data_IF_925429658805
#
_entry.id   IF_925429658805
#
_cell.length_a   1.000
_cell.length_b   1.000
_cell.length_c   1.000
_cell.angle_alpha   90.00
_cell.angle_beta   90.00
_cell.angle_gamma   90.00
#
_symmetry.space_group_name_H-M   'P 1'
#
loop_
_entity.id
_entity.type
_entity.pdbx_description
1 polymer ?
#
# COMPACT_ATOMS: atom_id res chain seq x y z
N UNK A 1 -81.30 51.05 6.62
CA UNK A 1 -80.54 50.23 7.96
C UNK A 1 -79.68 49.30 7.67
N UNK A 2 -78.59 49.49 7.97
CA UNK A 2 -76.99 48.77 7.57
C UNK A 2 -77.34 47.37 7.65
N UNK A 3 -76.29 46.83 6.47
CA UNK A 3 -75.58 45.48 6.56
C UNK A 3 -74.04 45.88 5.82
N UNK A 4 -73.02 45.91 6.50
CA UNK A 4 -71.85 45.85 6.69
C UNK A 4 -71.16 44.33 6.23
N UNK A 5 -70.76 44.13 5.37
CA UNK A 5 -69.80 42.75 5.50
C UNK A 5 -68.31 42.91 5.10
N UNK A 6 -68.12 42.31 6.64
CA UNK A 6 -67.09 41.81 6.61
C UNK A 6 -66.41 40.59 6.67
N UNK A 7 -65.52 40.21 6.26
CA UNK A 7 -64.54 39.35 5.90
C UNK A 7 -64.19 38.02 5.24
N UNK A 8 -62.80 37.79 5.04
CA UNK A 8 -61.85 37.79 5.51
C UNK A 8 -60.67 36.79 4.91
N UNK A 9 -59.59 37.82 4.26
CA UNK A 9 -58.78 37.16 3.54
C UNK A 9 -57.44 36.54 5.08
N UNK A 10 -57.77 34.94 4.19
CA UNK A 10 -56.66 34.15 4.66
C UNK A 10 -55.47 33.95 4.75
N UNK A 11 -54.45 34.41 5.24
CA UNK A 11 -53.12 34.29 5.11
C UNK A 11 -52.41 33.41 5.25
N UNK A 12 -52.37 31.74 4.69
CA UNK A 12 -52.33 30.82 5.12
C UNK A 12 -50.46 31.21 5.30
N UNK A 13 -49.36 31.28 6.39
CA UNK A 13 -47.90 31.45 6.68
C UNK A 13 -47.42 29.96 6.70
N UNK A 14 -46.95 30.02 5.56
CA UNK A 14 -46.13 28.24 5.51
C UNK A 14 -44.78 28.91 6.22
N UNK A 15 -45.11 28.45 7.39
CA UNK A 15 -43.54 28.05 8.40
C UNK A 15 -42.91 27.11 7.54
N UNK A 16 -41.68 26.97 6.98
CA UNK A 16 -40.88 26.09 6.59
C UNK A 16 -39.82 25.71 7.65
N UNK A 17 -39.96 24.55 8.71
CA UNK A 17 -39.49 23.87 9.78
C UNK A 17 -37.83 23.59 8.64
N UNK A 18 -36.66 24.14 8.77
CA UNK A 18 -35.94 23.65 8.31
C UNK A 18 -35.13 22.71 9.39
N UNK A 19 -35.53 21.71 9.67
CA UNK A 19 -34.74 20.60 10.06
C UNK A 19 -33.39 20.69 10.11
N UNK A 20 -32.34 21.48 10.55
CA UNK A 20 -30.93 21.16 10.80
C UNK A 20 -30.50 20.09 10.74
N UNK A 21 -30.25 19.27 10.45
CA UNK A 21 -29.91 17.50 11.35
C UNK A 21 -28.46 17.69 11.37
N UNK A 22 -27.94 18.57 12.23
CA UNK A 22 -26.57 18.18 12.76
C UNK A 22 -26.32 17.20 13.96
N UNK A 23 -26.40 15.84 13.28
CA UNK A 23 -26.16 15.08 13.71
C UNK A 23 -24.77 15.05 14.13
N UNK A 24 -23.91 15.41 14.97
CA UNK A 24 -22.78 15.22 15.69
C UNK A 24 -22.12 13.86 15.88
N UNK A 25 -21.59 13.07 14.63
CA UNK A 25 -20.94 11.87 14.27
C UNK A 25 -19.62 12.31 14.82
N UNK A 26 -19.65 11.27 16.04
CA UNK A 26 -17.92 10.97 16.48
C UNK A 26 -17.28 10.28 15.41
N UNK A 27 -17.55 9.63 14.85
CA UNK A 27 -17.24 8.37 13.38
C UNK A 27 -16.24 9.82 12.44
N UNK A 28 -15.01 9.22 12.54
CA UNK A 28 -14.00 9.97 11.35
C UNK A 28 -14.79 9.38 9.81
N UNK A 29 -14.84 10.56 9.37
CA UNK A 29 -16.27 9.89 7.98
C UNK A 29 -14.94 9.49 7.24
N UNK A 30 -15.37 8.28 6.81
CA UNK A 30 -14.75 7.02 5.36
C UNK A 30 -14.37 7.99 4.64
N UNK A 31 -13.06 7.53 4.10
CA UNK A 31 -11.90 7.87 3.13
C UNK A 31 -13.27 8.06 1.43
N UNK A 32 -12.86 8.76 0.47
CA UNK A 32 -13.63 8.82 -0.58
C UNK A 32 -13.08 7.84 -1.89
N UNK A 33 -13.45 6.86 -1.97
CA UNK A 33 -12.95 5.84 -3.06
C UNK A 33 -13.40 5.88 -4.40
N UNK A 34 -12.20 5.61 -5.30
CA UNK A 34 -12.56 5.39 -6.59
C UNK A 34 -11.98 4.51 -7.21
N UNK A 35 -12.71 3.70 -7.96
CA UNK A 35 -11.97 2.72 -8.99
C UNK A 35 -11.56 3.60 -9.93
N UNK A 36 -10.04 3.51 -10.25
CA UNK A 36 -9.34 4.00 -11.22
C UNK A 36 -8.82 2.86 -12.40
N UNK A 37 -8.21 3.37 -13.27
CA UNK A 37 -7.31 2.60 -14.77
C UNK A 37 -6.75 3.80 -15.32
N UNK A 38 -5.46 3.06 -14.83
CA UNK A 38 -4.05 3.94 -15.19
C UNK A 38 -3.49 2.89 -16.79
N UNK A 39 -3.01 4.02 -16.95
CA UNK A 39 -2.35 4.03 -18.44
C UNK A 39 -1.41 3.48 -18.02
N UNK A 40 -0.69 2.36 -18.64
CA UNK A 40 0.89 1.66 -18.40
C UNK A 40 1.68 1.88 -19.71
N UNK A 41 2.37 2.23 -20.27
CA UNK A 41 2.79 2.08 -21.46
C UNK A 41 4.95 1.86 -21.07
N UNK A 42 4.90 0.97 -21.76
CA UNK A 42 6.51 0.49 -22.41
C UNK A 42 6.68 0.43 -23.41
N UNK A 43 8.05 0.18 -24.32
CA UNK A 43 8.77 0.59 -25.24
C UNK A 43 7.70 0.01 -26.05
N UNK A 44 7.41 -1.73 -26.02
CA UNK A 44 6.93 -2.92 -26.87
C UNK A 44 5.43 -3.25 -26.66
N UNK A 45 4.95 -2.17 -25.34
CA UNK A 45 3.37 -2.65 -25.36
C UNK A 45 2.63 -1.72 -24.48
N UNK A 46 1.39 -1.16 -24.76
CA UNK A 46 1.11 -0.40 -23.66
C UNK A 46 -0.65 -1.71 -22.86
N UNK A 47 -1.28 -1.23 -21.51
CA UNK A 47 -2.27 -1.74 -20.78
C UNK A 47 -2.76 -0.75 -20.35
N UNK A 48 -3.41 -1.49 -19.14
CA UNK A 48 -4.38 -0.22 -18.30
C UNK A 48 -4.42 -1.21 -16.45
N UNK A 49 -3.93 -0.88 -15.69
CA UNK A 49 -3.72 -1.08 -14.42
C UNK A 49 -5.10 -0.64 -13.85
N UNK A 50 -5.82 -1.42 -12.80
CA UNK A 50 -6.86 -1.12 -12.44
C UNK A 50 -6.51 -0.69 -10.83
N UNK A 51 -6.77 0.24 -10.40
CA UNK A 51 -6.39 0.65 -8.72
C UNK A 51 -7.57 1.05 -8.05
N UNK A 52 -7.45 0.72 -6.74
CA UNK A 52 -8.65 1.38 -5.75
C UNK A 52 -7.87 2.54 -4.88
N UNK A 53 -8.20 3.62 -5.32
CA UNK A 53 -7.60 5.16 -4.93
C UNK A 53 -8.50 5.15 -4.21
N UNK A 54 -7.85 5.90 -2.61
CA UNK A 54 -8.87 6.38 -1.51
C UNK A 54 -8.39 7.42 -0.59
N UNK A 55 -8.85 8.52 -0.62
CA UNK A 55 -8.65 10.14 -0.17
C UNK A 55 -9.45 10.02 1.09
N UNK A 56 -8.33 10.29 2.08
CA UNK A 56 -8.90 10.68 3.60
C UNK A 56 -9.81 11.81 3.50
N UNK A 57 -10.53 11.63 4.20
CA UNK A 57 -11.78 13.10 4.45
C UNK A 57 -11.00 13.56 5.55
N UNK A 58 -10.28 14.77 5.84
CA UNK A 58 -9.50 15.52 6.44
C UNK A 58 -10.24 17.05 6.16
N UNK A 59 -9.69 18.12 7.26
CA UNK A 59 -10.17 18.99 7.37
C UNK A 59 -8.51 20.10 6.55
N UNK A 60 -8.30 19.12 6.19
CA UNK A 60 -6.67 19.92 6.07
C UNK A 60 -7.16 20.40 4.44
N UNK A 61 -6.66 21.40 4.42
CA UNK A 61 -6.28 22.19 2.83
C UNK A 61 -5.09 21.97 1.72
N UNK A 62 -3.81 21.57 2.60
CA UNK A 62 -2.75 21.16 2.19
C UNK A 62 -2.85 19.49 1.16
N UNK A 63 -2.06 19.76 0.21
CA UNK A 63 -1.95 18.32 -0.81
C UNK A 63 -1.56 17.37 0.63
N UNK A 64 -2.19 15.90 0.58
CA UNK A 64 -2.15 14.72 0.92
C UNK A 64 -0.49 13.86 0.84
N UNK A 65 0.09 13.29 1.66
CA UNK A 65 1.10 12.14 1.36
C UNK A 65 -0.07 11.29 1.18
N UNK A 66 0.66 10.37 0.17
CA UNK A 66 -0.14 8.95 -0.57
C UNK A 66 0.77 7.69 -0.05
N UNK A 67 0.58 6.70 -0.31
CA UNK A 67 1.09 5.31 -0.27
C UNK A 67 0.51 4.45 -1.50
N UNK A 68 1.01 3.58 -2.29
CA UNK A 68 1.15 3.19 -3.02
C UNK A 68 1.51 1.14 -2.40
N UNK A 69 -0.15 0.63 -2.50
CA UNK A 69 -0.13 -0.90 -2.02
C UNK A 69 -0.37 -2.02 -3.64
N UNK A 70 1.16 -2.70 -3.22
CA UNK A 70 1.11 -3.89 -3.99
C UNK A 70 0.77 -5.36 -3.57
N UNK A 71 0.02 -5.44 -3.78
CA UNK A 71 -0.94 -7.26 -3.37
C UNK A 71 0.63 -8.31 -3.64
N UNK A 72 0.33 -9.17 -2.94
CA UNK A 72 0.81 -10.37 -2.86
C UNK A 72 0.57 -11.77 -4.15
N UNK A 73 1.52 -12.61 -4.58
CA UNK A 73 1.03 -13.72 -5.83
C UNK A 73 -0.17 -14.25 -5.29
N UNK A 74 -0.65 -14.04 -4.70
CA UNK A 74 -2.19 -14.59 -4.97
C UNK A 74 -3.45 -13.17 -5.37
N UNK A 75 -2.62 -12.14 -5.54
CA UNK A 75 -3.81 -11.23 -6.18
C UNK A 75 -4.01 -10.24 -4.84
N UNK A 76 -5.32 -9.20 -4.94
CA UNK A 76 -5.88 -8.75 -3.74
C UNK A 76 -6.48 -9.41 -2.97
N UNK A 77 -6.36 -9.45 -1.94
CA UNK A 77 -6.73 -10.02 -0.18
C UNK A 77 -6.92 -8.74 0.56
N UNK A 78 -7.26 -9.27 1.73
CA UNK A 78 -7.57 -8.96 3.11
C UNK A 78 -6.47 -7.89 3.35
N UNK A 79 -5.19 -8.00 2.92
CA UNK A 79 -4.30 -7.36 3.62
C UNK A 79 -4.19 -5.83 3.15
N UNK A 80 -4.32 -5.51 1.93
CA UNK A 80 -4.06 -4.63 1.57
C UNK A 80 -5.22 -3.22 1.99
N UNK A 81 -6.44 -3.56 1.54
CA UNK A 81 -7.26 -3.24 3.08
C UNK A 81 -7.18 -2.92 4.15
N UNK A 82 -6.48 -3.78 5.02
CA UNK A 82 -5.82 -3.93 5.96
C UNK A 82 -5.13 -2.69 6.73
N UNK A 83 -4.12 -2.80 6.10
CA UNK A 83 -3.03 -1.14 5.75
C UNK A 83 -3.67 0.16 5.70
N UNK A 84 -4.49 0.08 4.43
CA UNK A 84 -5.32 0.81 3.96
C UNK A 84 -6.20 2.11 4.89
N UNK A 85 -6.86 1.10 5.63
CA UNK A 85 -7.84 1.46 6.26
C UNK A 85 -7.13 2.53 7.85
N UNK A 86 -5.94 1.86 8.08
CA UNK A 86 -5.52 2.50 9.11
C UNK A 86 -4.54 4.17 8.38
N UNK A 87 -3.79 3.46 7.33
CA UNK A 87 -3.29 5.31 6.94
C UNK A 87 -4.24 5.89 6.29
N UNK A 88 -5.29 5.73 6.10
CA UNK A 88 -5.76 6.92 5.54
C UNK A 88 -6.73 7.47 7.01
N UNK A 89 -6.99 6.33 8.06
CA UNK A 89 -7.30 7.24 9.79
C UNK A 89 -6.00 8.31 10.07
N UNK A 90 -4.67 7.58 9.45
CA UNK A 90 -3.52 9.22 9.77
C UNK A 90 -3.74 9.79 8.90
N UNK A 91 -4.73 10.38 7.85
CA UNK A 91 -4.63 11.26 6.66
C UNK A 91 -3.63 11.03 5.44
N UNK A 92 -3.49 9.66 5.11
CA UNK A 92 -2.40 9.67 4.67
C UNK A 92 -3.44 9.13 3.01
N UNK A 93 -3.24 9.36 1.92
CA UNK A 93 -4.59 8.61 0.75
C UNK A 93 -3.47 7.22 0.66
N UNK A 94 -4.39 6.82 -0.19
CA UNK A 94 -4.04 5.22 -0.25
C UNK A 94 -4.37 5.04 -1.58
N UNK A 95 -3.56 4.14 -2.95
CA UNK A 95 -3.53 3.32 -4.38
C UNK A 95 -3.30 2.20 -4.06
N UNK A 96 -4.04 1.04 -4.08
CA UNK A 96 -4.37 -0.17 -4.32
C UNK A 96 -4.05 -0.69 -5.66
N UNK A 97 -2.85 -1.32 -6.04
CA UNK A 97 -3.48 -1.99 -7.61
C UNK A 97 -3.45 -3.22 -7.75
N UNK A 98 -4.60 -3.60 -8.90
CA UNK A 98 -4.27 -4.78 -9.22
C UNK A 98 -3.55 -5.51 -10.61
N UNK A 99 -2.65 -6.30 -9.78
CA UNK A 99 -1.46 -6.62 -10.98
C UNK A 99 -2.14 -7.96 -11.95
N UNK A 100 -3.15 -8.04 -11.50
CA UNK A 100 -3.54 -9.60 -12.39
C UNK A 100 -4.51 -9.03 -13.36
N UNK A 101 -5.13 -8.38 -13.00
CA UNK A 101 -6.93 -7.73 -13.67
C UNK A 101 -6.69 -7.64 -14.87
N UNK A 102 -5.68 -6.35 -15.13
CA UNK A 102 -5.01 -6.51 -16.69
C UNK A 102 -4.33 -7.52 -17.60
N UNK A 103 -4.43 -8.34 -16.92
CA UNK A 103 -3.18 -9.86 -17.48
C UNK A 103 -4.33 -10.99 -17.72
N UNK A 104 -5.75 -10.65 -17.14
CA UNK A 104 -6.22 -11.81 -16.92
C UNK A 104 -5.64 -13.19 -16.02
N UNK A 105 -5.23 -12.79 -15.31
CA UNK A 105 -4.55 -13.94 -14.25
C UNK A 105 -5.06 -13.95 -12.87
N UNK A 106 -5.38 -15.42 -12.83
CA UNK A 106 -6.27 -15.29 -11.62
C UNK A 106 -5.64 -15.31 -9.88
N UNK A 107 -3.81 -15.43 -10.22
CA UNK A 107 -2.82 -15.28 -8.69
C UNK A 107 -2.66 -16.14 -8.28
N UNK A 108 -1.53 -16.71 -7.80
CA UNK A 108 -0.96 -17.94 -7.40
C UNK A 108 0.56 -18.12 -7.62
N UNK A 109 1.05 -19.07 -7.09
CA UNK A 109 1.98 -19.91 -7.59
C UNK A 109 2.02 -19.91 -9.31
N UNK A 110 0.37 -20.99 -9.74
CA UNK A 110 0.64 -21.60 -10.62
C UNK A 110 -0.22 -20.68 -12.01
N UNK A 111 -0.45 -19.34 -11.91
CA UNK A 111 -1.51 -17.86 -12.25
C UNK A 111 -0.37 -16.17 -12.15
N UNK A 112 0.62 -16.50 -12.32
CA UNK A 112 1.21 -15.04 -12.31
C UNK A 112 1.99 -15.08 -13.14
N UNK A 113 2.78 -13.82 -13.32
CA UNK A 113 4.02 -13.46 -14.37
C UNK A 113 5.05 -14.36 -13.96
N UNK A 114 6.07 -14.73 -14.73
CA UNK A 114 7.09 -14.93 -14.54
C UNK A 114 8.31 -14.65 -13.09
N UNK A 115 8.59 -13.08 -13.21
CA UNK A 115 9.36 -12.10 -12.73
C UNK A 115 8.59 -11.47 -12.01
N UNK A 116 8.41 -10.60 -10.86
CA UNK A 116 8.27 -9.24 -9.88
C UNK A 116 8.45 -8.09 -11.24
N UNK A 117 9.95 -8.17 -11.90
CA UNK A 117 10.17 -6.64 -12.54
C UNK A 117 9.28 -6.41 -14.01
N UNK A 118 8.77 -7.63 -14.12
CA UNK A 118 7.81 -7.64 -15.29
C UNK A 118 6.20 -6.41 -14.78
N UNK A 119 5.85 -5.98 -13.33
CA UNK A 119 4.93 -5.73 -13.15
C UNK A 119 5.71 -4.35 -12.32
N UNK A 120 6.84 -3.88 -12.28
CA UNK A 120 7.43 -2.52 -12.12
C UNK A 120 7.05 -1.18 -13.10
N UNK A 121 6.50 -1.41 -14.21
CA UNK A 121 6.10 -0.56 -14.92
C UNK A 121 4.66 -0.13 -14.38
N UNK A 122 3.70 -1.33 -13.68
CA UNK A 122 2.14 -0.56 -13.33
C UNK A 122 2.90 0.15 -11.97
N UNK A 123 3.96 0.00 -11.42
CA UNK A 123 4.68 0.86 -9.96
C UNK A 123 4.11 2.08 -10.31
N UNK A 124 5.78 1.95 -11.42
CA UNK A 124 5.96 3.50 -11.91
C UNK A 124 4.67 4.10 -12.60
N UNK A 125 3.80 3.45 -13.22
CA UNK A 125 2.99 4.56 -13.51
C UNK A 125 1.81 4.97 -12.42
N UNK A 126 1.66 3.75 -11.69
CA UNK A 126 0.67 4.13 -10.57
C UNK A 126 1.29 5.53 -9.67
N UNK A 127 2.61 5.74 -9.13
CA UNK A 127 3.94 6.62 -8.91
C UNK A 127 3.37 8.17 -10.08
N UNK A 128 3.63 8.07 -11.27
CA UNK A 128 3.08 9.24 -12.02
C UNK A 128 1.81 9.71 -11.49
N UNK A 129 0.98 8.12 -11.93
CA UNK A 129 -0.89 8.73 -11.89
C UNK A 129 -1.25 9.34 -10.25
N UNK A 130 -0.60 9.22 -9.12
CA UNK A 130 -0.39 10.01 -7.93
C UNK A 130 0.05 11.40 -8.16
N UNK A 131 1.12 11.40 -8.48
CA UNK A 131 2.00 12.44 -8.57
C UNK A 131 1.26 13.91 -9.24
N UNK A 132 0.38 13.41 -10.01
CA UNK A 132 -0.47 14.33 -10.79
C UNK A 132 -1.91 14.58 -10.86
N UNK A 133 -2.53 14.06 -9.05
CA UNK A 133 -3.49 14.28 -8.99
C UNK A 133 -3.38 15.66 -7.92
N UNK A 134 -4.17 16.96 -7.90
CA UNK A 134 -3.53 17.93 -6.76
C UNK A 134 -4.12 18.27 -5.98
N UNK A 135 -4.61 17.23 -5.22
CA UNK A 135 -4.20 16.77 -3.80
C UNK A 135 -3.15 16.21 -3.54
N UNK A 136 -2.18 15.36 -4.01
CA UNK A 136 -1.42 14.78 -3.61
C UNK A 136 -0.21 15.91 -3.30
N UNK A 137 0.57 15.61 -3.02
CA UNK A 137 1.98 15.89 -2.79
C UNK A 137 2.67 14.78 -3.51
N UNK A 138 3.11 15.40 -4.99
CA UNK A 138 4.04 14.67 -5.85
C UNK A 138 5.78 13.72 -4.48
N UNK A 139 5.93 14.67 -3.85
CA UNK A 139 7.32 14.21 -3.10
C UNK A 139 7.23 13.74 -1.84
N UNK A 140 5.52 13.51 -1.64
CA UNK A 140 4.82 12.37 -0.49
C UNK A 140 4.82 11.19 -0.83
N UNK A 141 5.19 10.57 -1.51
CA UNK A 141 4.49 9.25 -2.17
C UNK A 141 5.50 8.27 -1.40
N UNK A 142 5.23 6.88 -0.71
CA UNK A 142 5.54 5.95 -0.77
C UNK A 142 4.78 4.89 -0.98
N UNK A 143 5.62 3.75 -0.51
CA UNK A 143 5.28 2.41 -1.02
C UNK A 143 5.01 1.19 -0.05
N UNK A 144 4.45 -0.02 -0.11
CA UNK A 144 3.95 -0.70 0.69
C UNK A 144 3.58 -2.14 -0.14
N UNK A 145 4.49 -3.00 -0.04
CA UNK A 145 3.87 -4.26 -0.70
C UNK A 145 4.02 -5.87 0.12
N UNK A 146 3.57 -6.77 -0.43
CA UNK A 146 3.54 -7.80 0.04
C UNK A 146 3.72 -9.02 -0.68
N UNK A 147 5.16 -9.91 -0.14
CA UNK A 147 5.21 -10.86 -0.99
C UNK A 147 5.73 -10.45 -2.03
N UNK A 148 5.43 -10.82 -3.32
CA UNK A 148 5.54 -10.22 -4.37
C UNK A 148 5.37 -8.72 -4.75
N UNK A 149 4.47 -8.34 -4.08
CA UNK A 149 4.70 -6.59 -3.71
C UNK A 149 5.74 -5.77 -3.31
N UNK A 150 6.23 -6.56 -1.83
CA UNK A 150 7.23 -6.64 -0.85
C UNK A 150 8.71 -6.43 -1.75
N UNK A 151 8.88 -7.38 -3.09
CA UNK A 151 9.57 -7.48 -3.76
C UNK A 151 9.60 -6.07 -4.67
N UNK A 152 8.56 -5.75 -5.08
CA UNK A 152 8.23 -4.64 -5.91
C UNK A 152 8.93 -3.06 -4.80
N UNK A 153 8.66 -2.92 -3.73
CA UNK A 153 8.80 -2.25 -2.51
C UNK A 153 10.54 -2.28 -2.74
N UNK A 154 11.23 -3.40 -2.47
CA UNK A 154 12.36 -3.23 -2.71
C UNK A 154 13.39 -3.13 -3.69
N UNK A 155 12.50 -3.44 -4.85
CA UNK A 155 13.48 -2.62 -6.55
C UNK A 155 13.42 -1.43 -6.32
N UNK A 156 12.12 -0.83 -6.42
CA UNK A 156 12.07 0.30 -6.04
C UNK A 156 12.75 1.14 -5.64
N UNK A 157 13.63 0.67 -4.58
CA UNK A 157 14.30 1.40 -3.06
C UNK A 157 15.85 1.46 -3.86
N UNK A 158 16.30 0.66 -5.21
CA UNK A 158 17.43 1.09 -6.05
C UNK A 158 17.66 1.91 -6.63
N UNK A 159 18.58 2.41 -7.24
CA UNK A 159 18.86 3.33 -8.35
C UNK A 159 18.65 2.54 -9.70
N UNK A 160 19.09 1.06 -9.41
CA UNK A 160 19.15 0.20 -10.85
C UNK A 160 17.34 0.30 -11.60
N UNK A 161 16.68 0.28 -10.85
CA UNK A 161 15.05 0.69 -11.53
C UNK A 161 14.79 2.16 -11.24
N UNK A 162 15.25 2.49 -10.43
CA UNK A 162 14.58 4.38 -10.51
C UNK A 162 15.17 4.73 -12.08
N UNK A 163 16.33 4.67 -12.19
CA UNK A 163 16.96 5.44 -13.02
C UNK A 163 15.95 4.89 -14.32
N UNK A 164 15.20 3.49 -14.66
CA UNK A 164 15.09 3.27 -15.69
C UNK A 164 13.31 3.97 -15.99
N UNK A 165 13.30 4.93 -15.20
CA UNK A 165 11.88 5.62 -15.24
C UNK A 165 11.73 6.66 -16.43
N UNK A 166 13.61 7.60 -16.22
CA UNK A 166 13.45 8.19 -16.89
C UNK A 166 13.12 9.31 -16.20
N UNK A 167 12.40 9.56 -15.18
CA UNK A 167 11.42 10.68 -14.30
C UNK A 167 12.64 10.86 -13.44
N UNK A 168 12.27 12.20 -12.55
CA UNK A 168 12.72 13.12 -11.76
C UNK A 168 12.11 12.58 -10.21
N UNK A 169 10.83 11.75 -10.66
CA UNK A 169 10.26 10.94 -9.33
C UNK A 169 10.78 10.16 -8.49
N UNK A 170 10.76 10.09 -7.37
CA UNK A 170 11.44 8.99 -6.24
C UNK A 170 10.10 8.69 -5.63
N UNK A 171 9.67 7.31 -4.98
CA UNK A 171 9.42 7.38 -3.72
C UNK A 171 10.04 8.14 -2.29
N UNK A 172 9.17 8.67 -0.95
CA UNK A 172 9.65 8.60 -0.03
C UNK A 172 10.28 7.82 0.72
N UNK A 173 9.55 6.76 0.60
CA UNK A 173 9.97 5.81 1.93
C UNK A 173 8.76 4.66 1.17
N UNK A 174 9.87 3.17 1.94
CA UNK A 174 9.62 1.66 1.64
C UNK A 174 8.93 1.05 2.32
N UNK A 175 7.69 0.15 2.64
CA UNK A 175 7.77 -1.11 3.41
C UNK A 175 7.56 -2.13 2.43
N UNK A 176 9.04 -3.11 3.06
CA UNK A 176 8.54 -4.36 2.34
C UNK A 176 7.83 -5.81 3.21
N UNK A 177 6.64 -6.16 3.05
CA UNK A 177 6.14 -7.18 4.28
C UNK A 177 6.73 -8.36 3.56
N UNK A 178 7.62 -9.25 4.14
CA UNK A 178 8.12 -10.44 3.36
C UNK A 178 8.58 -10.79 2.30
N UNK A 179 9.76 -9.79 2.00
CA UNK A 179 10.34 -9.74 0.66
C UNK A 179 10.86 -10.81 -0.14
N UNK A 180 10.83 -11.71 0.44
CA UNK A 180 12.00 -13.14 0.06
C UNK A 180 12.81 -12.71 -0.27
N UNK A 181 13.97 -12.78 1.00
CA UNK A 181 14.99 -11.71 0.93
C UNK A 181 16.41 -12.97 0.38
N UNK A 182 15.82 -13.89 0.33
CA UNK A 182 17.18 -14.51 -0.26
C UNK A 182 17.82 -14.42 -2.07
N UNK A 183 16.45 -13.72 -2.61
CA UNK A 183 16.48 -13.45 -3.66
C UNK A 183 17.93 -12.34 -3.69
N UNK A 184 17.53 -11.44 -2.79
CA UNK A 184 18.29 -9.95 -3.26
C UNK A 184 20.20 -10.42 -2.97
N UNK A 185 20.79 -9.95 -3.98
CA UNK A 185 21.83 -9.70 -4.12
C UNK A 185 22.58 -11.50 -4.41
N UNK A 186 22.00 -12.43 -4.26
CA UNK A 186 22.26 -13.45 -5.27
C UNK A 186 21.89 -14.00 -6.54
N UNK A 187 20.81 -13.13 -7.09
CA UNK A 187 19.70 -13.92 -8.12
C UNK A 187 19.86 -12.27 -9.17
N UNK A 188 20.30 -12.66 -10.19
CA UNK A 188 20.13 -11.28 -11.15
C UNK A 188 18.90 -10.96 -11.16
N UNK A 189 19.49 -9.42 -11.17
CA UNK A 189 17.79 -8.92 -11.55
C UNK A 189 17.20 -8.41 -10.24
N UNK A 190 17.49 -8.56 -8.95
CA UNK A 190 17.59 -8.89 -7.43
C UNK A 190 18.45 -7.77 -6.73
N UNK A 191 19.23 -6.78 -7.36
CA UNK A 191 20.28 -6.33 -6.66
C UNK A 191 20.01 -5.36 -5.75
N UNK A 192 19.82 -5.43 -4.87
CA UNK A 192 19.50 -4.23 -3.54
C UNK A 192 20.73 -3.71 -2.56
N UNK A 193 21.31 -2.68 -3.99
CA UNK A 193 22.55 -1.96 -3.50
C UNK A 193 22.34 -1.10 -4.18
N UNK A 194 23.08 -0.01 -4.21
CA UNK A 194 23.50 2.14 -4.63
C UNK A 194 21.53 2.60 -4.56
N UNK A 195 21.16 2.41 -3.23
CA UNK A 195 19.74 2.88 -2.78
C UNK A 195 20.08 4.36 -3.13
N UNK A 196 18.50 4.47 -3.17
CA UNK A 196 17.81 5.51 -3.99
C UNK A 196 18.17 7.17 -2.55
N UNK A 197 18.55 5.98 -1.03
CA UNK A 197 18.65 7.06 -0.26
C UNK A 197 17.32 7.33 0.79
N UNK A 198 15.93 6.85 0.12
CA UNK A 198 14.94 6.52 0.51
C UNK A 198 14.48 5.60 1.97
N UNK A 199 14.27 5.76 3.07
CA UNK A 199 14.67 4.75 4.19
C UNK A 199 13.10 3.82 3.69
N UNK A 200 13.89 2.63 4.17
CA UNK A 200 13.23 1.17 3.96
C UNK A 200 12.58 0.71 5.29
N UNK A 201 11.49 -0.03 5.25
CA UNK A 201 11.24 -0.68 6.66
C UNK A 201 10.64 -2.47 5.97
N UNK A 202 11.97 -3.10 6.34
CA UNK A 202 11.48 -4.47 6.24
C UNK A 202 10.97 -5.11 7.26
N UNK A 203 10.19 -5.79 7.13
CA UNK A 203 9.07 -6.91 8.36
C UNK A 203 9.04 -8.23 7.74
N UNK A 204 10.15 -9.22 8.44
CA UNK A 204 9.93 -10.99 7.74
C UNK A 204 9.71 -11.50 9.26
N UNK A 205 8.84 -12.68 9.04
CA UNK A 205 8.35 -13.68 9.58
C UNK A 205 9.49 -14.99 9.91
N UNK A 206 9.50 -14.99 10.96
CA UNK A 206 10.49 -16.18 11.56
C UNK A 206 10.34 -17.53 11.21
N UNK A 207 9.27 -17.99 10.78
CA UNK A 207 8.52 -19.00 10.12
C UNK A 207 8.07 -18.81 8.83
N UNK A 208 8.75 -17.93 8.08
CA UNK A 208 8.48 -17.97 7.20
C UNK A 208 9.31 -19.11 5.99
N UNK A 209 8.62 -20.05 4.89
CA UNK A 209 8.92 -21.31 4.38
C UNK A 209 9.92 -20.56 3.69
N UNK A 210 9.68 -19.12 2.58
CA UNK A 210 10.57 -18.96 1.56
C UNK A 210 12.29 -18.76 2.08
N UNK A 211 12.35 -18.18 3.36
CA UNK A 211 13.24 -17.80 3.81
C UNK A 211 13.80 -18.29 4.90
N UNK A 212 15.00 -18.12 5.60
CA UNK A 212 15.78 -18.19 7.20
C UNK A 212 15.47 -17.23 7.77
N UNK A 213 15.13 -17.34 9.37
CA UNK A 213 14.95 -16.23 9.88
C UNK A 213 15.64 -15.03 10.11
N UNK A 214 17.29 -15.75 9.70
CA UNK A 214 18.80 -14.64 10.14
C UNK A 214 18.57 -14.37 8.17
N UNK A 215 18.16 -14.76 7.43
CA UNK A 215 17.95 -14.04 5.45
C UNK A 215 17.79 -12.61 5.48
N UNK A 216 16.95 -12.02 5.96
CA UNK A 216 16.76 -10.47 6.14
C UNK A 216 17.78 -9.62 6.47
N UNK A 217 18.43 -10.24 7.64
CA UNK A 217 18.91 -9.67 8.79
C UNK A 217 20.37 -9.74 8.13
N UNK A 218 20.98 -10.71 7.82
CA UNK A 218 22.27 -10.87 7.09
C UNK A 218 22.39 -10.45 5.57
N UNK A 219 20.77 -10.33 4.97
CA UNK A 219 21.16 -9.75 3.44
C UNK A 219 21.45 -7.83 3.75
N UNK A 220 20.87 -7.16 5.09
CA UNK A 220 20.83 -6.35 5.13
C UNK A 220 22.41 -5.83 6.01
N UNK A 221 22.96 -6.62 6.88
CA UNK A 221 24.47 -6.56 7.25
C UNK A 221 25.26 -6.56 6.00
N UNK A 222 25.17 -7.34 5.09
CA UNK A 222 26.09 -7.34 3.53
C UNK A 222 26.11 -6.07 3.20
N UNK A 223 24.92 -4.93 3.38
CA UNK A 223 25.56 -3.66 2.75
C UNK A 223 26.47 -2.68 3.24
N UNK A 224 26.66 -1.79 2.28
CA UNK A 224 27.81 -0.83 2.79
C UNK A 224 27.21 0.30 4.09
N UNK A 225 28.04 0.58 5.29
CA UNK A 225 27.48 1.05 6.32
C UNK A 225 26.28 2.27 5.70
N UNK A 226 26.49 3.03 5.16
CA UNK A 226 25.49 3.65 4.75
C UNK A 226 24.34 3.41 3.94
N UNK A 227 24.17 2.33 3.63
CA UNK A 227 22.81 1.70 2.76
C UNK A 227 22.46 1.35 4.30
N UNK A 228 23.44 0.35 5.15
CA UNK A 228 22.06 -0.13 6.54
C UNK A 228 21.69 0.60 7.06
N UNK A 229 22.01 2.28 7.19
CA UNK A 229 21.34 2.95 8.10
C UNK A 229 19.91 3.32 7.23
N UNK A 230 19.99 2.95 5.96
CA UNK A 230 18.53 3.55 5.48
C UNK A 230 17.73 2.23 5.35
N UNK A 231 17.91 1.17 6.03
CA UNK A 231 16.79 -0.13 6.24
C UNK A 231 16.68 -0.50 7.89
N UNK A 232 15.33 -0.33 8.17
CA UNK A 232 15.59 -1.29 9.34
C UNK A 232 14.82 -2.36 8.86
N UNK A 233 15.14 -3.20 10.01
CA UNK A 233 15.14 -4.82 9.43
C UNK A 233 14.24 -5.09 10.99
N UNK A 234 13.00 -5.57 10.84
CA UNK A 234 12.28 -6.10 12.34
C UNK A 234 11.53 -7.85 11.90
N UNK A 235 12.17 -8.53 12.70
CA UNK A 235 11.82 -10.24 12.79
C UNK A 235 10.54 -10.50 13.46
N UNK A 236 9.52 -11.03 13.21
CA UNK A 236 8.42 -11.61 13.94
C UNK A 236 8.86 -12.85 13.79
N UNK A 237 9.77 -13.44 15.05
CA UNK A 237 9.85 -14.98 15.35
C UNK A 237 8.51 -15.83 15.03
N UNK A 238 7.51 -15.56 15.73
CA UNK A 238 6.64 -16.41 15.75
C UNK A 238 5.48 -16.20 14.29
N UNK A 239 6.24 -15.72 13.26
CA UNK A 239 4.81 -15.14 12.03
C UNK A 239 5.92 -16.02 11.08
N UNK A 240 4.52 -16.90 10.35
CA UNK A 240 4.70 -16.83 9.11
C UNK A 240 4.67 -16.11 7.60
N UNK A 241 5.21 -16.70 6.71
CA UNK A 241 4.30 -15.85 5.27
C UNK A 241 3.48 -15.42 5.62
N UNK A 242 3.01 -14.20 5.22
CA UNK A 242 1.87 -13.76 4.87
C UNK A 242 0.39 -13.34 6.35
N UNK A 243 1.45 -13.45 7.48
CA UNK A 243 0.59 -13.02 9.25
C UNK A 243 -0.38 -12.45 9.02
N UNK A 244 -0.30 -11.37 8.06
CA UNK A 244 -1.38 -10.27 8.38
C UNK A 244 -2.75 -10.37 7.51
N UNK A 245 -2.45 -11.98 6.63
CA UNK A 245 -3.95 -11.68 6.42
C UNK A 245 -5.67 -12.27 7.18
N UNK A 246 -6.35 -11.92 7.04
CA UNK A 246 -7.59 -12.26 7.45
C UNK A 246 -7.95 -13.71 7.62
N UNK A 247 -7.75 -14.13 6.12
CA UNK A 247 -8.09 -15.26 5.64
C UNK A 247 -7.74 -16.54 6.58
N UNK A 248 -8.26 -17.71 6.76
CA UNK A 248 -7.41 -18.88 7.20
C UNK A 248 -6.41 -19.60 6.17
N UNK A 249 -5.49 -20.37 6.98
CA UNK A 249 -4.30 -20.50 7.00
C UNK A 249 -4.30 -21.76 5.67
N UNK A 250 -3.63 -21.52 4.97
CA UNK A 250 -3.40 -22.03 3.53
C UNK A 250 -2.41 -22.30 3.30
N UNK A 251 -2.17 -23.89 2.93
CA UNK A 251 -0.89 -24.47 1.78
C UNK A 251 -0.72 -24.07 0.46
N UNK A 252 0.28 -23.70 0.23
CA UNK A 252 0.73 -23.58 -1.43
C UNK A 252 1.81 -23.89 -1.83
N UNK A 253 2.26 -24.68 -3.27
CA UNK A 253 3.64 -25.26 -3.49
C UNK A 253 3.85 -24.35 -4.24
N UNK A 254 5.06 -23.83 -3.96
CA UNK A 254 5.81 -22.47 -4.83
C UNK A 254 7.43 -22.95 -5.41
N UNK A 255 7.86 -22.44 -6.42
CA UNK A 255 8.98 -23.16 -6.65
C UNK A 255 9.77 -21.81 -6.15
N UNK A 256 9.48 -21.03 -5.49
CA UNK A 256 10.98 -19.84 -5.06
C UNK A 256 10.95 -20.29 -3.41
N UNK A 257 9.94 -21.45 -2.75
CA UNK A 257 10.55 -21.96 -1.79
C UNK A 257 11.65 -22.32 -0.98
N UNK A 258 11.56 -22.44 0.83
CA UNK A 258 13.02 -22.72 0.69
C UNK A 258 14.28 -22.56 0.19
N UNK A 259 13.89 -21.17 0.29
CA UNK A 259 15.89 -20.31 -0.78
C UNK A 259 15.57 -20.89 -2.58
N UNK A 260 14.64 -21.14 -2.84
CA UNK A 260 14.38 -21.51 -4.16
C UNK A 260 14.82 -23.26 -4.72
N UNK A 261 14.60 -23.78 -3.47
CA UNK A 261 14.61 -25.59 -3.66
C UNK A 261 12.77 -25.78 -4.02
N UNK A 262 12.19 -24.83 -3.69
CA UNK A 262 10.28 -25.25 -4.04
C UNK A 262 10.41 -25.98 -2.92
N UNK A 263 9.09 -25.92 -2.89
CA UNK A 263 8.23 -27.11 -1.73
C UNK A 263 6.88 -25.84 -0.90
N UNK A 264 6.67 -26.88 -0.47
CA UNK A 264 5.20 -26.11 0.84
C UNK A 264 5.93 -24.70 1.16
N UNK A 265 4.52 -23.99 1.08
CA UNK A 265 4.81 -22.59 2.14
C UNK A 265 3.57 -22.79 2.83
N UNK A 266 3.23 -22.11 4.16
CA UNK A 266 2.54 -21.83 5.03
C UNK A 266 2.23 -20.71 5.34
N UNK A 267 1.02 -20.12 4.27
CA UNK A 267 0.31 -18.77 4.91
C UNK A 267 -0.44 -19.15 5.74
N UNK A 268 0.01 -18.03 6.97
CA UNK A 268 -0.95 -18.42 8.28
C UNK A 268 -1.07 -17.27 9.16
N UNK A 269 -2.18 -16.92 9.08
CA UNK A 269 -2.40 -15.11 10.19
C UNK A 269 -2.01 -15.39 11.33
N UNK A 270 -1.75 -14.14 11.90
CA UNK A 270 -1.35 -14.09 13.49
C UNK A 270 -1.29 -12.42 12.92
N UNK A 271 -2.63 -12.62 14.30
CA UNK A 271 -3.19 -11.14 14.74
C UNK A 271 -2.96 -10.36 15.53
N UNK A 272 -1.79 -10.56 16.73
CA UNK A 272 -0.82 -9.70 17.36
C UNK A 272 0.06 -9.79 16.44
N UNK A 273 0.66 -10.51 15.78
CA UNK A 273 1.79 -9.28 14.67
C UNK A 273 1.66 -8.59 13.56
N UNK A 274 0.28 -9.42 13.17
CA UNK A 274 -0.82 -7.83 11.87
C UNK A 274 -0.99 -6.93 12.86
N UNK A 275 -1.33 -6.55 13.73
CA UNK A 275 -1.81 -5.46 14.41
C UNK A 275 -0.40 -4.76 14.87
N UNK A 276 0.88 -5.31 15.18
CA UNK A 276 1.88 -4.67 15.37
C UNK A 276 2.83 -4.27 14.35
N UNK A 277 2.74 -5.23 13.66
CA UNK A 277 3.21 -4.42 11.88
C UNK A 277 3.10 -3.39 11.19
N UNK A 278 1.18 -3.51 11.16
CA UNK A 278 0.11 -2.23 10.89
C UNK A 278 0.61 -1.01 11.40
N UNK A 279 0.87 -1.51 12.93
CA UNK A 279 1.60 0.01 13.66
C UNK A 279 2.68 0.25 13.10
N UNK A 280 3.83 -0.24 13.42
CA UNK A 280 5.21 -0.07 12.78
C UNK A 280 4.84 0.55 11.23
N UNK A 281 4.32 -0.12 10.17
CA UNK A 281 3.74 0.81 9.06
C UNK A 281 3.39 2.27 9.09
N UNK A 282 2.38 2.01 9.72
CA UNK A 282 1.36 4.09 10.14
C UNK A 282 2.53 4.91 11.35
N UNK A 283 3.30 4.20 12.05
CA UNK A 283 4.53 4.89 12.60
C UNK A 283 5.63 5.60 11.33
N UNK A 284 5.81 4.38 11.00
CA UNK A 284 7.03 4.30 9.62
C UNK A 284 6.74 5.90 8.76
N UNK A 285 5.66 5.61 8.36
CA UNK A 285 4.83 6.73 6.95
C UNK A 285 4.73 8.12 7.84
N UNK A 286 3.77 8.10 9.04
CA UNK A 286 3.73 9.20 10.23
C UNK A 286 5.19 10.27 10.22
N UNK A 287 6.27 9.44 10.69
CA UNK A 287 7.52 10.43 10.98
C UNK A 287 8.06 10.43 9.31
N UNK A 288 7.42 10.07 8.27
CA UNK A 288 8.56 9.75 7.14
C UNK A 288 7.87 11.39 6.47
N UNK A 289 6.05 11.10 6.82
CA UNK A 289 5.58 12.62 5.66
C UNK A 289 5.40 13.56 6.96
N UNK A 290 6.34 13.35 8.43
CA UNK A 290 6.07 14.43 9.13
C UNK A 290 4.48 14.83 9.82
N UNK A 291 3.81 13.97 9.57
CA UNK A 291 2.16 14.09 10.21
C UNK A 291 2.23 13.90 11.59
N UNK A 292 1.25 15.31 12.55
CA UNK A 292 1.48 15.58 13.72
C UNK A 292 0.27 13.55 13.97
N UNK A 293 1.12 13.22 15.45
CA UNK A 293 -0.30 12.20 15.96
C UNK A 293 -1.13 12.57 15.86
N UNK A 294 -2.53 11.65 15.42
CA UNK A 294 -3.41 12.12 15.79
C UNK A 294 -3.70 11.44 17.63
N UNK A 295 -4.07 12.39 18.12
CA UNK A 295 -4.84 12.57 19.65
C UNK A 295 -6.36 11.72 19.65
N UNK A 296 -6.50 10.03 19.39
CA UNK A 296 -7.56 9.66 19.22
C UNK A 296 -7.72 7.88 19.98
#
# INVERSE_FOLDING_TARGET
MNKLSIGLFASLLFIQITFSANAKSRLAPLPQIFYVNIPVQTADSSWSVSGQYRIPRTAQTQALPAVIIMHSSSGIDSTGKFYAKALNKAGIATLELDLWGARNLQGGSADRPASPQETLPDVFAAMAYLAQQPMIDAQRIGIIGFSWGGVLSMLTATEQYMSLTGSPLRFAGHVAHYPVCWLYNNVPGFEFNNLTGAPVLLQAGGLDDYDLPDTCPNMVENLTEDEQELVEVNVFNRAYHAWDRLEPTWVVNDPYAHLGLGGEVTLAPNWRVARKSRKNVVEFFQELFALEESDD
#
